data_IF_348944049958
#
_entry.id   IF_348944049958
#
_cell.length_a   1.000
_cell.length_b   1.000
_cell.length_c   1.000
_cell.angle_alpha   90.00
_cell.angle_beta   90.00
_cell.angle_gamma   90.00
#
_symmetry.space_group_name_H-M   'P 1'
#
loop_
_entity.id
_entity.type
_entity.pdbx_description
1 polymer ?
#
# COMPACT_ATOMS: atom_id res chain seq x y z
N UNK A 1 -15.94 8.19 -28.39
CA UNK A 1 -15.75 8.50 -26.67
C UNK A 1 -15.26 7.16 -25.88
N UNK A 2 -14.74 7.50 -24.94
CA UNK A 2 -13.52 6.78 -24.53
C UNK A 2 -14.79 6.42 -23.26
N UNK A 3 -14.71 5.04 -22.95
CA UNK A 3 -15.70 4.71 -21.76
C UNK A 3 -15.00 5.31 -19.76
N UNK A 4 -15.98 4.92 -19.39
CA UNK A 4 -15.52 5.53 -17.91
C UNK A 4 -14.28 4.50 -17.24
N UNK A 5 -14.41 3.20 -17.52
CA UNK A 5 -13.55 2.30 -17.42
C UNK A 5 -11.94 2.73 -18.20
N UNK A 6 -12.17 2.95 -19.33
CA UNK A 6 -10.87 3.77 -20.05
C UNK A 6 -10.19 4.97 -19.66
N UNK A 7 -11.06 5.85 -18.98
CA UNK A 7 -10.76 6.92 -18.25
C UNK A 7 -10.10 6.28 -17.12
N UNK A 8 -10.28 5.64 -15.91
CA UNK A 8 -9.92 5.72 -14.83
C UNK A 8 -8.38 4.69 -15.13
N UNK A 9 -8.53 3.82 -16.49
CA UNK A 9 -6.99 3.23 -16.97
C UNK A 9 -6.11 3.90 -17.12
N UNK A 10 -6.54 5.24 -17.77
CA UNK A 10 -6.19 6.23 -18.28
C UNK A 10 -5.03 6.80 -17.06
N UNK A 11 -6.12 7.32 -15.99
CA UNK A 11 -5.61 8.00 -14.79
C UNK A 11 -4.84 7.59 -14.08
N UNK A 12 -5.11 5.92 -14.02
CA UNK A 12 -3.85 4.93 -13.33
C UNK A 12 -2.54 5.37 -13.53
N UNK A 13 -2.77 4.53 -15.26
CA UNK A 13 -1.29 4.64 -16.29
C UNK A 13 -0.83 5.82 -15.36
N UNK A 14 -0.83 7.19 -16.27
CA UNK A 14 -0.47 8.48 -16.17
C UNK A 14 0.01 8.51 -14.32
N UNK A 15 -0.68 7.73 -12.93
CA UNK A 15 -0.16 8.26 -11.89
C UNK A 15 0.87 7.50 -11.75
N UNK A 16 0.87 6.57 -12.31
CA UNK A 16 1.80 5.57 -12.37
C UNK A 16 3.37 5.53 -13.05
N UNK A 17 3.14 6.47 -14.10
CA UNK A 17 4.39 7.04 -14.49
C UNK A 17 4.68 7.94 -14.04
N UNK A 18 4.01 8.43 -13.25
CA UNK A 18 4.66 9.90 -12.03
C UNK A 18 5.18 9.20 -10.96
N UNK A 19 5.17 7.96 -10.59
CA UNK A 19 5.64 7.38 -9.23
C UNK A 19 6.88 6.81 -10.09
N UNK A 20 7.24 6.18 -11.33
CA UNK A 20 8.24 5.70 -11.83
C UNK A 20 9.27 6.47 -11.93
N UNK A 21 8.34 8.41 -12.08
CA UNK A 21 10.23 8.73 -12.19
C UNK A 21 9.94 9.93 -11.39
N UNK A 22 9.21 9.52 -9.91
CA UNK A 22 9.34 10.25 -8.34
C UNK A 22 10.68 10.06 -7.96
N UNK A 23 11.38 11.49 -7.27
CA UNK A 23 12.49 11.61 -7.02
C UNK A 23 12.71 12.21 -5.47
N UNK A 24 11.26 12.25 -4.40
CA UNK A 24 10.95 12.92 -3.71
C UNK A 24 11.68 12.49 -2.36
N UNK A 25 12.73 11.21 -2.06
CA UNK A 25 13.09 10.42 -1.54
C UNK A 25 13.92 10.45 -1.92
N UNK A 26 15.40 10.53 -2.36
CA UNK A 26 16.42 10.89 -2.80
C UNK A 26 17.26 9.26 -2.29
N UNK A 27 17.50 9.35 -1.47
CA UNK A 27 18.23 8.08 -0.64
C UNK A 27 17.66 6.91 -0.44
N UNK A 28 16.17 6.75 -0.48
CA UNK A 28 15.40 5.52 -0.85
C UNK A 28 15.38 5.43 -2.15
N UNK A 29 15.67 5.91 -3.24
CA UNK A 29 15.33 5.59 -4.77
C UNK A 29 16.31 5.36 -5.16
N UNK A 30 17.80 6.04 -4.60
CA UNK A 30 18.76 5.32 -5.29
C UNK A 30 18.97 3.36 -4.70
N UNK A 31 18.50 3.37 -3.93
CA UNK A 31 18.60 1.09 -3.67
C UNK A 31 17.35 0.60 -4.40
N UNK A 32 16.31 1.55 -5.21
CA UNK A 32 15.20 1.33 -5.35
C UNK A 32 15.32 1.03 -6.55
N UNK A 33 14.86 -0.68 -7.26
CA UNK A 33 14.70 -0.44 -9.00
C UNK A 33 13.55 -0.14 -9.45
N UNK A 34 12.45 -0.69 -8.67
CA UNK A 34 11.00 0.28 -9.25
C UNK A 34 10.33 0.40 -7.98
N UNK A 35 9.75 1.47 -7.76
CA UNK A 35 8.64 1.58 -7.07
C UNK A 35 7.31 1.19 -6.88
N UNK A 36 7.06 0.78 -6.47
CA UNK A 36 5.64 -0.69 -6.13
C UNK A 36 4.52 -0.14 -6.35
N UNK A 37 3.24 -0.43 -7.58
CA UNK A 37 2.38 0.51 -7.81
C UNK A 37 1.34 -0.63 -7.78
N UNK A 38 -0.20 -0.21 -7.20
CA UNK A 38 -0.99 -0.66 -6.72
C UNK A 38 -1.38 -1.87 -7.56
N UNK A 39 -2.08 -3.26 -7.37
CA UNK A 39 -2.96 -3.92 -8.09
C UNK A 39 -3.86 -4.71 -7.79
N UNK A 40 -4.72 -5.23 -8.83
CA UNK A 40 -6.13 -6.13 -8.70
C UNK A 40 -7.31 -4.92 -9.25
N UNK A 41 -8.60 -5.12 -9.15
CA UNK A 41 -9.38 -5.10 -9.90
C UNK A 41 -9.16 -3.17 -10.27
N UNK A 42 -9.95 -2.94 -11.26
CA UNK A 42 -9.76 -1.47 -11.04
C UNK A 42 -11.23 -0.94 -10.98
N UNK A 43 -11.87 -1.74 -11.04
CA UNK A 43 -13.51 -1.41 -10.63
C UNK A 43 -13.87 -1.87 -9.34
N UNK A 44 -12.62 -2.66 -8.41
CA UNK A 44 -12.60 -2.55 -7.09
C UNK A 44 -13.85 -1.72 -6.44
N UNK A 45 -14.85 -2.56 -5.81
CA UNK A 45 -15.53 -2.21 -4.31
C UNK A 45 -14.60 -1.66 -3.05
N UNK A 46 -12.95 -2.68 -2.89
CA UNK A 46 -12.43 -2.17 -2.06
C UNK A 46 -11.20 -1.81 -2.16
N UNK A 47 -10.69 -1.20 -1.31
CA UNK A 47 -9.13 -0.61 -1.82
C UNK A 47 -8.44 -1.89 -0.30
N UNK A 48 -7.53 -1.88 -0.11
CA UNK A 48 -6.38 -2.77 0.44
C UNK A 48 -5.32 -1.91 1.09
N UNK A 49 -4.78 -0.92 2.04
CA UNK A 49 -3.77 -0.49 1.94
C UNK A 49 -2.75 -1.06 2.63
N UNK A 50 -1.57 -1.42 2.61
CA UNK A 50 -0.55 -1.78 3.55
C UNK A 50 0.47 -0.33 3.37
N UNK A 51 1.31 -0.97 4.32
CA UNK A 51 2.68 0.31 4.56
C UNK A 51 3.68 0.08 3.40
N UNK A 52 4.00 -0.83 3.32
CA UNK A 52 4.92 -1.33 1.54
C UNK A 52 5.00 -1.94 1.28
N UNK A 53 5.33 -2.72 -0.15
CA UNK A 53 5.74 -3.87 -0.52
C UNK A 53 6.22 -4.84 0.69
N UNK A 54 6.94 -4.53 0.93
CA UNK A 54 7.65 -5.57 2.48
C UNK A 54 6.87 -6.57 3.47
N UNK A 55 6.05 -5.68 3.74
CA UNK A 55 4.99 -6.36 4.52
C UNK A 55 4.74 -7.76 4.15
N UNK A 56 4.20 -7.95 2.88
CA UNK A 56 3.85 -8.99 2.08
C UNK A 56 4.74 -9.21 0.78
N UNK A 57 5.86 -9.96 0.99
CA UNK A 57 6.66 -9.84 0.37
C UNK A 57 6.16 -11.49 -0.96
N UNK A 58 5.82 -12.08 -0.21
CA UNK A 58 5.13 -13.45 -1.13
C UNK A 58 3.91 -13.17 -1.66
N UNK A 59 3.84 -12.59 -3.20
CA UNK A 59 2.83 -12.38 -4.18
C UNK A 59 1.64 -13.27 -4.01
N UNK A 60 1.83 -14.05 -3.78
CA UNK A 60 0.69 -15.37 -3.70
C UNK A 60 -0.02 -15.50 -2.41
N UNK A 61 0.45 -14.67 -1.39
CA UNK A 61 0.21 -14.28 -0.01
C UNK A 61 -1.26 -13.07 0.09
N UNK A 62 -0.18 -11.81 -0.60
CA UNK A 62 -1.19 -11.06 -1.06
C UNK A 62 -2.49 -11.03 -2.30
N UNK A 63 -2.68 -12.49 -2.71
CA UNK A 63 -3.56 -12.65 -3.71
C UNK A 63 -4.30 -13.37 -2.74
N UNK A 64 -3.87 -14.59 -2.23
CA UNK A 64 -4.84 -15.40 -1.12
C UNK A 64 -5.53 -14.04 -0.14
N UNK A 65 -4.99 -13.30 0.54
CA UNK A 65 -5.41 -12.09 0.89
C UNK A 65 -6.86 -11.15 0.35
N UNK A 66 -6.28 -10.80 -0.90
CA UNK A 66 -7.91 -10.79 -1.60
C UNK A 66 -8.79 -11.26 -2.02
N UNK A 67 -8.65 -12.24 -2.48
CA UNK A 67 -9.37 -13.31 -2.64
C UNK A 67 -10.08 -13.55 -1.33
N UNK A 68 -9.65 -13.94 0.12
CA UNK A 68 -10.66 -14.09 1.08
C UNK A 68 -11.06 -12.76 1.92
N UNK A 69 -10.73 -11.73 1.45
CA UNK A 69 -11.40 -10.27 1.52
C UNK A 69 -12.59 -10.38 0.40
N UNK A 70 -12.79 -10.92 -0.56
CA UNK A 70 -13.12 -10.69 -1.68
C UNK A 70 -14.61 -11.84 -1.33
N UNK A 71 -14.44 -13.08 -0.91
CA UNK A 71 -15.05 -14.09 -0.56
C UNK A 71 -15.96 -13.93 1.09
N UNK A 72 -15.55 -13.16 1.84
CA UNK A 72 -16.09 -12.58 2.71
C UNK A 72 -17.43 -11.99 2.86
N UNK A 73 -17.15 -10.93 1.21
CA UNK A 73 -18.38 -9.68 0.96
C UNK A 73 -18.93 -10.81 0.32
N UNK A 74 -19.65 -12.11 -0.07
CA UNK A 74 -20.45 -12.43 -0.34
C UNK A 74 -20.43 -12.41 -2.12
N UNK A 75 -20.26 -11.47 -2.72
CA UNK A 75 -20.81 -10.81 -4.20
C UNK A 75 -19.36 -10.98 -4.97
N UNK A 76 -18.57 -11.03 -4.93
CA UNK A 76 -17.15 -10.99 -5.24
C UNK A 76 -16.68 -9.92 -5.78
N UNK A 77 -16.85 -9.18 -4.59
CA UNK A 77 -16.49 -7.42 -5.03
C UNK A 77 -15.15 -7.60 -5.24
N UNK A 78 -14.78 -6.53 -6.20
CA UNK A 78 -13.05 -6.39 -6.94
C UNK A 78 -12.30 -5.80 -5.85
N UNK A 79 -11.29 -6.54 -5.47
CA UNK A 79 -10.32 -5.85 -4.62
C UNK A 79 -9.26 -5.19 -5.40
N UNK A 80 -8.81 -4.35 -4.88
CA UNK A 80 -7.67 -3.28 -5.17
C UNK A 80 -6.49 -3.64 -4.15
N UNK A 81 -5.62 -3.82 -3.88
CA UNK A 81 -4.47 -2.81 -3.13
C UNK A 81 -3.13 -2.29 -3.65
N UNK A 82 -2.72 -1.66 -2.81
CA UNK A 82 -1.65 -0.61 -2.64
C UNK A 82 -0.98 -0.43 -1.25
N UNK A 83 -0.12 0.56 -1.42
CA UNK A 83 0.59 0.90 -0.40
C UNK A 83 0.90 2.37 -0.07
N UNK A 84 1.24 2.39 1.37
CA UNK A 84 1.11 4.42 1.79
C UNK A 84 3.11 4.56 0.90
N UNK A 85 3.91 3.99 0.84
CA UNK A 85 4.79 4.04 0.59
C UNK A 85 5.07 3.36 -0.99
N UNK A 86 5.79 3.99 -1.80
CA UNK A 86 5.78 3.33 -2.73
C UNK A 86 7.05 2.61 -2.88
N UNK A 87 8.21 3.27 -2.38
CA UNK A 87 9.63 3.05 -2.26
C UNK A 87 10.14 2.19 -0.96
N UNK A 88 10.49 0.86 -1.34
CA UNK A 88 10.80 0.09 0.29
C UNK A 88 12.21 1.12 0.74
N UNK A 89 11.98 1.44 1.37
CA UNK A 89 13.42 1.98 2.18
C UNK A 89 14.25 0.41 2.99
N UNK A 90 15.56 0.55 2.34
CA UNK A 90 16.69 -0.45 2.90
C UNK A 90 18.08 0.19 4.02
N UNK A 91 18.22 -0.41 4.64
CA UNK A 91 19.38 -0.33 5.32
C UNK A 91 20.66 -0.70 4.82
N UNK A 92 21.56 -0.33 4.47
CA UNK A 92 22.86 -0.59 3.49
C UNK A 92 23.64 -0.39 4.38
N UNK A 93 24.82 -0.87 4.66
CA UNK A 93 26.19 -0.51 5.17
C UNK A 93 27.20 -0.23 4.05
N UNK A 94 27.15 -1.19 3.01
CA UNK A 94 28.26 -0.81 2.02
C UNK A 94 28.01 0.67 1.34
N UNK A 95 26.66 1.32 1.66
CA UNK A 95 26.42 3.00 0.92
C UNK A 95 26.79 3.75 1.80
N UNK A 96 26.78 3.36 3.48
CA UNK A 96 27.39 4.36 4.47
C UNK A 96 28.54 5.22 4.45
N UNK A 97 29.77 4.57 3.44
CA UNK A 97 30.79 4.75 3.21
C UNK A 97 31.07 5.23 1.45
N UNK A 98 30.26 5.30 1.26
CA UNK A 98 30.44 5.46 -0.37
C UNK A 98 29.55 7.13 -0.82
N UNK A 99 30.57 7.97 -1.22
CA UNK A 99 29.54 9.37 -2.18
C UNK A 99 28.93 8.82 -3.74
N UNK A 100 28.21 8.63 -3.84
CA UNK A 100 28.29 7.56 -4.52
C UNK A 100 27.09 9.02 -5.71
N UNK A 101 28.05 9.47 -6.73
CA UNK A 101 28.09 10.50 -7.98
C UNK A 101 27.19 9.36 -8.87
N UNK A 102 26.02 8.54 -9.08
CA UNK A 102 25.79 8.16 -9.28
C UNK A 102 24.22 8.58 -9.77
N UNK A 103 23.77 8.59 -10.74
CA UNK A 103 22.07 8.79 -11.18
C UNK A 103 21.54 8.61 -11.78
N UNK A 104 20.96 7.39 -11.07
CA UNK A 104 20.57 6.43 -10.64
C UNK A 104 20.27 4.75 -9.97
N UNK A 105 18.96 3.75 -10.19
CA UNK A 105 19.13 2.96 -8.78
C UNK A 105 20.57 2.33 -9.03
N UNK A 106 21.10 1.96 -8.00
CA UNK A 106 21.86 0.53 -8.00
C UNK A 106 21.54 -0.59 -7.85
N UNK A 107 20.61 -0.76 -7.80
CA UNK A 107 19.45 -2.09 -8.08
C UNK A 107 18.99 -2.07 -9.43
N UNK A 108 19.68 -3.15 -9.75
CA UNK A 108 19.10 -3.75 -11.39
C UNK A 108 17.82 -5.09 -11.29
N UNK A 109 17.42 -5.11 -12.02
CA UNK A 109 15.34 -6.11 -12.29
C UNK A 109 16.27 -7.22 -11.37
N UNK A 110 17.47 -7.94 -11.11
CA UNK A 110 17.77 -9.06 -10.63
C UNK A 110 17.79 -8.84 -9.47
N UNK A 111 17.72 -7.53 -9.08
CA UNK A 111 17.70 -7.51 -7.40
C UNK A 111 19.61 -7.55 -6.99
N UNK A 112 20.67 -7.06 -7.98
CA UNK A 112 21.56 -7.11 -7.83
C UNK A 112 22.22 -5.55 -7.75
N UNK A 113 23.10 -5.70 -6.55
CA UNK A 113 23.76 -4.13 -6.67
C UNK A 113 24.43 -4.08 -7.20
N UNK A 114 24.59 -3.01 -8.00
CA UNK A 114 25.42 -2.32 -8.91
C UNK A 114 27.08 -1.42 -8.22
N UNK A 115 27.19 -1.70 -6.96
CA UNK A 115 27.88 -1.46 -6.35
C UNK A 115 29.02 -2.20 -5.89
N UNK A 116 28.60 -4.21 -5.51
CA UNK A 116 29.44 -4.77 -5.32
C UNK A 116 29.45 -5.98 -6.40
N UNK A 117 28.12 -5.76 -7.16
CA UNK A 117 27.50 -7.08 -8.40
C UNK A 117 27.21 -8.03 -7.90
N UNK A 118 26.56 -7.74 -6.61
CA UNK A 118 25.81 -9.17 -5.81
C UNK A 118 24.86 -8.85 -5.32
N UNK A 119 24.13 -9.95 -5.11
CA UNK A 119 22.61 -10.02 -4.47
C UNK A 119 22.92 -9.16 -3.40
N UNK A 120 21.51 -8.23 -3.52
CA UNK A 120 21.33 -6.69 -2.57
C UNK A 120 20.97 -7.74 -1.24
N UNK A 121 21.66 -7.53 -0.33
CA UNK A 121 21.57 -8.13 0.95
C UNK A 121 20.99 -6.92 2.05
N UNK A 122 20.94 -5.86 1.77
CA UNK A 122 20.33 -4.57 2.37
C UNK A 122 19.05 -5.16 2.80
N UNK A 123 18.78 -4.57 4.42
CA UNK A 123 17.45 -4.97 5.14
C UNK A 123 16.79 -4.25 4.72
N UNK A 124 15.35 -4.70 4.90
CA UNK A 124 14.10 -3.83 4.75
C UNK A 124 13.81 -3.02 6.01
N UNK A 125 13.80 -1.77 6.12
CA UNK A 125 13.33 -0.57 6.94
C UNK A 125 12.10 -0.27 7.04
N UNK A 126 11.52 0.10 8.37
CA UNK A 126 10.07 0.70 8.13
C UNK A 126 10.29 2.39 7.59
N UNK A 127 9.31 2.77 7.12
CA UNK A 127 9.66 4.30 6.14
C UNK A 127 9.73 4.87 7.50
N UNK A 128 9.95 6.08 7.43
CA UNK A 128 10.29 7.35 8.43
C UNK A 128 9.03 8.17 7.90
N UNK A 129 8.57 9.12 8.62
CA UNK A 129 7.44 10.11 8.71
C UNK A 129 7.32 11.10 6.95
N UNK A 130 8.79 11.29 6.65
CA UNK A 130 8.60 12.11 5.57
C UNK A 130 8.83 11.52 4.20
N UNK A 131 9.17 10.04 4.46
CA UNK A 131 9.02 9.16 3.45
C UNK A 131 7.77 8.54 3.22
N UNK A 132 6.80 8.45 4.24
CA UNK A 132 5.14 8.38 4.00
C UNK A 132 4.60 9.32 3.67
N UNK A 133 4.86 10.60 4.10
CA UNK A 133 4.24 12.04 3.32
C UNK A 133 4.56 12.14 2.41
N UNK A 134 5.48 12.03 1.97
CA UNK A 134 6.16 12.05 0.21
C UNK A 134 5.17 11.27 -0.81
N UNK A 135 4.74 10.36 0.01
CA UNK A 135 4.35 9.15 -1.16
C UNK A 135 2.67 9.90 -1.23
N UNK A 136 2.12 10.09 0.10
CA UNK A 136 1.13 9.87 0.80
C UNK A 136 -0.01 10.75 -0.44
N UNK A 137 0.19 11.53 -1.00
CA UNK A 137 -0.68 12.42 -2.18
C UNK A 137 -0.58 11.27 -3.10
N UNK A 138 0.23 10.24 -3.81
CA UNK A 138 -0.24 8.96 -4.49
C UNK A 138 -1.03 8.21 -4.36
N UNK A 139 -1.35 8.18 -2.54
CA UNK A 139 -2.21 7.11 -1.74
C UNK A 139 -3.67 8.05 -2.34
N UNK A 140 -3.38 9.35 -2.41
CA UNK A 140 -4.95 9.88 -1.92
C UNK A 140 -5.47 9.94 -3.39
N UNK A 141 -4.75 10.10 -4.30
CA UNK A 141 -4.92 10.39 -5.77
C UNK A 141 -5.33 9.23 -6.56
N UNK A 142 -4.86 7.72 -5.67
CA UNK A 142 -5.23 6.97 -6.24
C UNK A 142 -6.73 6.09 -5.59
N UNK A 143 -6.77 6.54 -4.52
CA UNK A 143 -7.92 6.10 -4.10
C UNK A 143 -9.19 6.83 -4.65
N UNK A 144 -8.80 8.72 -5.22
CA UNK A 144 -10.10 9.14 -5.55
C UNK A 144 -10.28 8.94 -7.22
N UNK A 145 -9.29 8.34 -7.39
CA UNK A 145 -8.97 7.17 -9.30
C UNK A 145 -10.25 6.55 -9.09
N UNK A 146 -9.87 5.59 -8.33
CA UNK A 146 -10.80 4.09 -7.73
C UNK A 146 -11.79 4.11 -7.36
N UNK A 147 -12.07 5.30 -6.75
CA UNK A 147 -13.22 5.37 -5.73
C UNK A 147 -13.94 4.33 -4.82
N UNK A 148 -13.17 3.45 -4.45
CA UNK A 148 -13.17 2.56 -3.58
C UNK A 148 -14.51 2.60 -2.32
N UNK A 149 -15.84 2.09 -2.22
CA UNK A 149 -16.59 1.89 -1.37
C UNK A 149 -15.79 2.04 0.36
N UNK A 150 -15.38 1.04 0.03
CA UNK A 150 -14.63 0.46 1.70
C UNK A 150 -12.88 0.66 1.16
N UNK A 151 -12.07 1.26 2.14
CA UNK A 151 -11.00 1.44 2.29
C UNK A 151 -10.83 0.95 3.62
N UNK A 152 -9.84 -0.40 3.44
CA UNK A 152 -9.13 -0.86 4.32
C UNK A 152 -7.60 -0.64 4.78
N UNK A 153 -7.18 -0.03 5.99
CA UNK A 153 -6.17 -0.02 6.18
C UNK A 153 -5.38 -1.11 7.22
N UNK A 154 -4.46 -1.11 6.87
CA UNK A 154 -3.97 -2.59 7.54
C UNK A 154 -2.58 -1.93 8.44
N UNK A 155 -2.66 -1.97 9.50
CA UNK A 155 -1.47 -1.44 10.80
C UNK A 155 -1.93 -0.48 11.00
N UNK A 156 -0.83 0.12 12.22
CA UNK A 156 -1.29 1.27 12.89
C UNK A 156 -0.87 2.83 12.14
N UNK A 157 0.41 2.33 11.55
CA UNK A 157 1.05 3.48 10.82
C UNK A 157 0.19 4.06 9.58
N UNK A 158 -0.31 2.60 8.92
CA UNK A 158 -1.10 3.17 7.56
C UNK A 158 -2.98 4.10 8.15
N UNK A 159 -3.26 3.64 9.32
CA UNK A 159 -4.64 4.56 9.32
C UNK A 159 -4.47 5.50 10.10
N UNK A 160 -3.49 5.61 10.74
CA UNK A 160 -2.60 6.95 11.37
C UNK A 160 -2.42 8.32 10.32
N UNK A 161 -1.90 8.15 9.07
CA UNK A 161 -1.78 8.64 8.12
C UNK A 161 -3.14 8.55 7.10
N UNK A 162 -3.43 7.50 6.48
CA UNK A 162 -5.11 8.03 5.97
C UNK A 162 -6.19 8.83 6.85
N UNK A 163 -6.21 7.97 7.81
CA UNK A 163 -7.18 8.94 8.43
C UNK A 163 -7.21 10.41 8.72
N UNK A 164 -6.31 10.78 9.06
CA UNK A 164 -6.04 12.24 9.17
C UNK A 164 -5.66 12.98 7.95
N UNK A 165 -5.64 12.44 6.40
CA UNK A 165 -5.92 13.04 5.17
C UNK A 165 -7.24 12.52 4.80
N UNK A 166 -8.13 12.05 5.81
CA UNK A 166 -9.75 12.27 5.39
C UNK A 166 -10.61 12.94 6.64
N UNK A 167 -9.70 13.66 7.62
CA UNK A 167 -10.54 14.13 8.51
C UNK A 167 -10.97 13.70 9.93
N UNK A 168 -10.50 12.14 9.96
CA UNK A 168 -10.95 11.28 10.74
C UNK A 168 -9.93 11.42 11.86
N UNK A 169 -10.07 11.74 13.44
CA UNK A 169 -9.49 12.11 14.36
C UNK A 169 -10.31 11.25 15.62
N UNK A 170 -10.92 10.45 15.72
CA UNK A 170 -11.62 9.65 16.94
C UNK A 170 -10.75 8.70 17.34
N UNK A 171 -10.21 8.11 16.11
CA UNK A 171 -8.94 6.94 17.04
C UNK A 171 -8.06 7.20 17.43
N UNK A 172 -6.98 7.97 17.15
CA UNK A 172 -5.88 8.99 17.78
C UNK A 172 -5.61 8.88 19.25
N UNK A 173 -7.24 8.91 20.28
CA UNK A 173 -7.28 8.91 21.51
C UNK A 173 -7.26 7.82 21.99
N UNK A 174 -6.77 6.48 21.49
CA UNK A 174 -7.31 5.25 21.85
C UNK A 174 -5.58 4.47 21.21
N UNK A 175 -5.03 3.44 22.16
CA UNK A 175 -4.36 2.42 21.18
C UNK A 175 -4.49 1.59 20.03
N UNK A 176 -3.44 1.12 19.58
CA UNK A 176 -4.55 0.79 17.89
C UNK A 176 -5.20 -0.42 18.43
N UNK A 177 -5.00 -1.19 19.61
CA UNK A 177 -5.75 -2.50 19.88
C UNK A 177 -7.16 -1.96 19.86
N UNK A 178 -7.54 -1.07 20.84
CA UNK A 178 -8.53 -0.72 20.49
C UNK A 178 -9.34 0.08 19.33
N UNK A 179 -8.73 0.12 18.35
CA UNK A 179 -9.36 0.92 16.97
C UNK A 179 -9.01 -0.39 16.08
N UNK A 180 -8.25 -2.03 16.35
CA UNK A 180 -8.46 -3.18 15.97
C UNK A 180 -9.63 -3.38 14.77
N UNK A 181 -9.85 -3.68 13.92
CA UNK A 181 -11.33 -3.97 13.11
C UNK A 181 -12.28 -3.23 13.61
N UNK A 182 -12.20 -1.83 13.48
CA UNK A 182 -13.20 -1.22 13.63
C UNK A 182 -13.52 -0.05 12.23
N UNK A 183 -14.72 0.07 11.71
CA UNK A 183 -15.53 0.88 10.99
C UNK A 183 -14.94 2.60 11.42
N UNK A 184 -14.84 3.24 10.48
CA UNK A 184 -14.69 5.16 10.88
C UNK A 184 -15.66 5.10 9.22
N UNK A 185 -15.85 6.49 9.41
CA UNK A 185 -17.15 6.76 8.06
C UNK A 185 -16.39 8.15 7.82
N UNK A 186 -15.82 8.65 6.82
CA UNK A 186 -15.49 10.30 6.25
C UNK A 186 -16.99 10.22 5.97
N UNK A 187 -16.53 11.81 5.33
CA UNK A 187 -17.93 11.96 4.15
C UNK A 187 -18.08 11.46 3.07
N UNK A 188 -16.88 10.68 2.28
CA UNK A 188 -16.91 10.23 1.44
C UNK A 188 -16.78 8.57 0.81
N UNK A 189 -16.29 8.26 2.44
CA UNK A 189 -15.15 6.87 2.49
C UNK A 189 -15.56 5.90 3.58
N UNK A 190 -15.74 4.84 3.93
CA UNK A 190 -15.61 3.75 4.72
C UNK A 190 -14.36 3.25 4.63
N UNK A 191 -13.91 3.61 6.18
CA UNK A 191 -12.71 3.10 7.04
C UNK A 191 -12.63 1.39 7.36
N UNK A 192 -11.99 0.58 7.36
CA UNK A 192 -11.61 -0.26 8.14
C UNK A 192 -10.36 -0.53 8.65
N UNK A 193 -10.09 -0.52 9.90
CA UNK A 193 -9.08 -0.94 10.90
C UNK A 193 -8.65 -2.33 10.43
N UNK A 194 -7.43 -2.81 9.93
CA UNK A 194 -7.18 -4.52 10.33
C UNK A 194 -5.62 -4.39 10.57
N UNK A 195 -5.21 -5.31 11.26
CA UNK A 195 -4.02 -5.82 11.47
C UNK A 195 -3.35 -6.65 10.44
N UNK A 196 -2.09 -6.73 10.35
CA UNK A 196 -1.56 -7.57 9.26
C UNK A 196 -1.49 -8.80 9.71
N UNK A 197 -1.74 -9.90 8.97
CA UNK A 197 -1.76 -11.10 9.44
C UNK A 197 -0.58 -11.83 9.73
N UNK A 198 -0.41 -12.90 10.72
CA UNK A 198 1.33 -13.34 10.49
C UNK A 198 1.29 -14.28 9.33
N UNK A 199 2.39 -14.48 8.83
CA UNK A 199 3.22 -14.78 7.19
C UNK A 199 3.01 -16.65 7.61
N UNK A 200 1.64 -17.11 6.60
CA UNK A 200 1.40 -18.12 6.45
C UNK A 200 -0.28 -18.64 7.40
N UNK A 201 -0.54 -17.74 8.00
CA UNK A 201 -1.99 -17.63 8.34
C UNK A 201 -2.98 -18.23 7.42
N UNK A 202 -3.57 -19.46 7.72
CA UNK A 202 -4.80 -20.07 6.64
C UNK A 202 -5.83 -18.63 6.40
N UNK A 203 -6.11 -18.34 7.24
CA UNK A 203 -7.68 -17.57 7.17
C UNK A 203 -7.36 -16.06 7.34
N UNK A 204 -6.69 -15.53 6.40
CA UNK A 204 -6.32 -13.46 7.12
C UNK A 204 -7.62 -13.08 6.73
N UNK A 205 -7.40 -12.05 8.09
CA UNK A 205 -8.98 -11.20 8.01
C UNK A 205 -10.17 -11.98 8.28
N UNK A 206 -9.78 -13.09 8.71
CA UNK A 206 -10.91 -14.19 9.42
C UNK A 206 -12.17 -13.08 10.01
N UNK A 207 -11.74 -12.39 11.33
CA UNK A 207 -11.83 -11.32 11.97
C UNK A 207 -12.83 -10.60 11.63
N UNK A 208 -12.46 -9.76 10.51
CA UNK A 208 -13.44 -8.89 9.50
C UNK A 208 -15.04 -9.48 8.88
N UNK A 209 -15.01 -10.44 8.97
CA UNK A 209 -16.20 -11.80 8.44
C UNK A 209 -17.21 -10.78 8.22
N UNK A 210 -17.49 -10.88 9.79
CA UNK A 210 -18.90 -10.12 10.39
C UNK A 210 -19.12 -8.84 9.93
N UNK A 211 -18.13 -7.99 9.54
CA UNK A 211 -18.19 -6.68 9.23
C UNK A 211 -18.68 -6.51 7.96
N UNK A 212 -17.47 -7.17 7.29
CA UNK A 212 -17.98 -7.32 5.56
C UNK A 212 -18.71 -7.69 4.74
N UNK A 213 -19.79 -8.72 5.71
CA UNK A 213 -21.04 -8.90 5.15
C UNK A 213 -21.67 -8.38 5.51
N UNK A 214 -21.87 -6.87 6.62
CA UNK A 214 -22.94 -6.16 7.06
C UNK A 214 -22.67 -5.06 5.89
N UNK A 215 -21.65 -4.63 5.68
CA UNK A 215 -21.23 -3.55 4.69
C UNK A 215 -21.66 -3.95 3.31
N UNK A 216 -21.97 -4.97 2.33
CA UNK A 216 -21.83 -4.84 1.35
C UNK A 216 -23.12 -5.84 0.71
N UNK A 217 -23.99 -5.88 2.05
CA UNK A 217 -25.65 -6.65 1.86
C UNK A 217 -26.66 -5.14 2.16
N UNK A 218 -25.53 -4.15 2.23
CA UNK A 218 -26.70 -2.70 1.83
C UNK A 218 -26.23 -1.83 0.54
#
# INVERSE_FOLDING_TARGET
MTSAKGKTISRIVKMEERINKCNRCKDVRVCCFRPATGKGDIEADIMLILASESEVPDRSELIRMRQQISAMTGNGCGVYHTYMVRCQPRICNRRKNQAVLFDGSLIDADNRCLLSRERCDAIPAEPDDQQTMNCLHFLLEEIEILDPKLVITVGERTYQYVFRAFGIFDPFQKPFADNKNRLFRSCEYLFLTAELPPPGCETPFADLSGILKLITTR
#
